data_IF_885264966122
#
_entry.id   IF_885264966122
#
_cell.length_a   1.000
_cell.length_b   1.000
_cell.length_c   1.000
_cell.angle_alpha   90.00
_cell.angle_beta   90.00
_cell.angle_gamma   90.00
#
_symmetry.space_group_name_H-M   'P 1'
#
loop_
_entity.id
_entity.type
_entity.pdbx_description
1 polymer ?
#
# COMPACT_ATOMS: atom_id res chain seq x y z
N UNK A 1 -39.89 -16.64 -6.12
CA UNK A 1 -38.85 -16.53 -5.40
C UNK A 1 -38.99 -15.89 -3.86
N UNK A 2 -38.30 -16.13 -2.78
CA UNK A 2 -38.68 -15.29 -1.30
C UNK A 2 -38.25 -14.10 -1.74
N UNK A 3 -38.73 -12.92 -1.11
CA UNK A 3 -38.04 -11.55 -0.90
C UNK A 3 -36.86 -11.81 -0.17
N UNK A 4 -37.02 -12.33 0.91
CA UNK A 4 -35.90 -12.20 1.90
C UNK A 4 -34.79 -13.30 1.72
N UNK A 5 -34.82 -13.89 0.37
CA UNK A 5 -33.31 -14.41 -0.21
C UNK A 5 -33.07 -13.60 -0.92
N UNK A 6 -33.29 -12.60 -1.56
CA UNK A 6 -32.75 -11.62 -3.18
C UNK A 6 -32.32 -10.55 -1.70
N UNK A 7 -33.20 -10.51 -0.56
CA UNK A 7 -32.29 -9.24 0.31
C UNK A 7 -31.21 -9.71 0.86
N UNK A 8 -30.86 -10.82 1.35
CA UNK A 8 -29.71 -11.53 1.84
C UNK A 8 -28.66 -11.47 1.10
N UNK A 9 -28.81 -11.82 -0.16
CA UNK A 9 -28.45 -12.08 -1.38
C UNK A 9 -27.61 -10.73 -1.85
N UNK A 10 -28.23 -9.23 -1.17
CA UNK A 10 -28.42 -8.47 -1.72
C UNK A 10 -26.57 -7.64 -0.74
N UNK A 11 -27.43 -7.89 0.79
CA UNK A 11 -26.25 -7.96 1.88
C UNK A 11 -25.00 -8.61 1.71
N UNK A 12 -24.60 -9.81 1.20
CA UNK A 12 -23.64 -10.20 1.15
C UNK A 12 -23.06 -9.62 -0.14
N UNK A 13 -23.51 -9.21 -1.16
CA UNK A 13 -23.05 -8.51 -2.54
C UNK A 13 -22.36 -6.99 -2.06
N UNK A 14 -22.78 -6.43 -1.18
CA UNK A 14 -22.98 -5.31 -0.43
C UNK A 14 -21.51 -5.58 0.56
N UNK A 15 -21.34 -6.28 1.66
CA UNK A 15 -20.55 -6.91 2.49
C UNK A 15 -19.33 -6.71 2.01
N UNK A 16 -19.69 -7.83 0.75
CA UNK A 16 -18.04 -8.56 -0.21
C UNK A 16 -17.34 -6.82 -0.54
N UNK A 17 -18.18 -5.96 -0.32
CA UNK A 17 -17.22 -4.59 -0.97
C UNK A 17 -16.33 -4.04 -0.29
N UNK A 18 -16.67 -4.79 1.38
CA UNK A 18 -15.55 -4.15 1.94
C UNK A 18 -14.82 -5.09 2.81
N UNK A 19 -14.92 -6.50 2.79
CA UNK A 19 -14.48 -7.52 2.91
C UNK A 19 -14.48 -8.72 2.06
N UNK A 20 -13.63 -8.63 1.57
CA UNK A 20 -13.08 -9.57 0.03
C UNK A 20 -13.24 -10.97 -0.07
N UNK A 21 -13.28 -11.24 1.28
CA UNK A 21 -12.77 -12.85 1.82
C UNK A 21 -15.10 -13.06 1.86
N UNK A 22 -15.85 -12.42 1.53
CA UNK A 22 -17.31 -12.68 1.29
C UNK A 22 -17.73 -12.90 0.15
N UNK A 23 -17.19 -12.83 -0.78
CA UNK A 23 -17.30 -12.89 -2.59
C UNK A 23 -17.50 -14.21 -2.75
N UNK A 24 -16.66 -15.36 -2.04
CA UNK A 24 -17.26 -16.75 -2.44
C UNK A 24 -18.64 -16.76 -1.83
N UNK A 25 -18.86 -16.73 -0.64
CA UNK A 25 -20.56 -16.81 -0.17
C UNK A 25 -21.43 -15.75 -0.55
N UNK A 26 -21.07 -14.87 -1.23
CA UNK A 26 -22.13 -13.91 -2.05
C UNK A 26 -22.22 -14.74 -3.87
N UNK A 27 -21.44 -15.23 -4.23
CA UNK A 27 -21.40 -16.11 -5.41
C UNK A 27 -21.97 -17.51 -5.20
N UNK A 28 -21.75 -18.15 -4.18
CA UNK A 28 -22.69 -19.31 -3.78
C UNK A 28 -24.11 -19.08 -3.74
N UNK A 29 -24.33 -17.96 -3.04
CA UNK A 29 -26.08 -17.47 -2.79
C UNK A 29 -26.74 -17.05 -4.15
N UNK A 30 -25.88 -16.64 -4.87
CA UNK A 30 -26.22 -16.66 -6.40
C UNK A 30 -26.74 -17.72 -7.01
N UNK A 31 -25.48 -18.43 -7.11
CA UNK A 31 -25.95 -19.84 -7.77
C UNK A 31 -27.10 -20.86 -7.06
N UNK A 32 -26.96 -20.41 -5.83
CA UNK A 32 -28.31 -20.56 -5.38
C UNK A 32 -30.13 -20.69 -5.88
N UNK A 33 -29.45 -19.23 -5.91
CA UNK A 33 -30.90 -18.28 -6.66
C UNK A 33 -31.20 -18.86 -7.57
N UNK A 34 -30.04 -18.79 -8.91
CA UNK A 34 -29.92 -19.39 -9.92
C UNK A 34 -30.14 -20.58 -10.61
N UNK A 35 -30.31 -21.44 -9.19
CA UNK A 35 -29.97 -22.76 -9.31
C UNK A 35 -28.68 -23.77 -10.18
N UNK A 36 -27.30 -22.67 -10.58
CA UNK A 36 -26.51 -22.56 -10.94
C UNK A 36 -24.95 -24.10 -10.21
N UNK A 37 -24.47 -24.45 -10.65
CA UNK A 37 -23.39 -25.02 -10.27
C UNK A 37 -22.09 -24.48 -9.16
N UNK A 38 -21.77 -22.87 -9.82
CA UNK A 38 -21.15 -21.96 -9.06
C UNK A 38 -20.92 -20.75 -9.81
N UNK A 39 -20.19 -20.09 -9.41
CA UNK A 39 -19.89 -18.85 -9.57
C UNK A 39 -18.28 -18.01 -9.08
N UNK A 40 -17.88 -17.00 -10.15
CA UNK A 40 -16.55 -16.64 -10.55
C UNK A 40 -16.42 -15.43 -10.49
N UNK A 41 -15.68 -14.55 -9.75
CA UNK A 41 -15.84 -13.13 -10.30
C UNK A 41 -14.06 -13.22 -9.70
N UNK A 42 -13.70 -12.91 -11.20
CA UNK A 42 -12.00 -11.92 -11.36
C UNK A 42 -11.98 -11.21 -12.00
N UNK A 43 -10.75 -10.60 -11.42
CA UNK A 43 -10.20 -9.57 -12.39
C UNK A 43 -8.50 -9.92 -12.90
N UNK A 44 -8.77 -9.59 -14.73
CA UNK A 44 -7.90 -9.71 -15.36
C UNK A 44 -7.30 -8.66 -16.74
N UNK A 45 -6.46 -8.88 -17.15
CA UNK A 45 -5.48 -8.13 -18.09
C UNK A 45 -5.35 -8.88 -19.73
N UNK A 46 -6.34 -8.59 -20.48
CA UNK A 46 -6.18 -9.54 -21.51
C UNK A 46 -4.51 -9.17 -22.41
N UNK A 47 -4.39 -7.70 -22.35
CA UNK A 47 -3.25 -7.69 -22.65
C UNK A 47 -1.84 -8.30 -22.08
N UNK A 48 -1.48 -8.38 -20.66
CA UNK A 48 -0.92 -9.26 -20.19
C UNK A 48 -1.15 -10.80 -19.47
N UNK A 49 -2.21 -10.85 -20.33
CA UNK A 49 -2.63 -12.91 -20.05
C UNK A 49 -2.34 -13.09 -18.58
N UNK A 50 -3.18 -11.89 -17.37
CA UNK A 50 -2.58 -11.95 -16.08
C UNK A 50 -4.03 -12.06 -15.35
N UNK A 51 -4.28 -13.02 -14.22
CA UNK A 51 -5.17 -12.55 -13.00
C UNK A 51 -4.36 -11.58 -11.94
N UNK A 52 -5.64 -10.72 -11.79
CA UNK A 52 -5.34 -10.13 -10.61
C UNK A 52 -5.91 -10.62 -9.03
N UNK A 53 -6.94 -11.18 -9.43
CA UNK A 53 -7.50 -11.67 -8.30
C UNK A 53 -8.85 -12.47 -8.57
N UNK A 54 -8.91 -13.81 -7.89
CA UNK A 54 -10.74 -14.51 -8.43
C UNK A 54 -11.04 -14.66 -7.18
N UNK A 55 -12.47 -14.87 -6.96
CA UNK A 55 -13.37 -15.15 -5.98
C UNK A 55 -14.14 -16.14 -6.81
N UNK A 56 -13.90 -17.91 -5.82
CA UNK A 56 -14.70 -18.81 -6.17
C UNK A 56 -15.81 -19.50 -5.50
N UNK A 57 -17.13 -19.21 -5.86
CA UNK A 57 -18.20 -19.57 -5.62
C UNK A 57 -18.39 -21.50 -5.98
N UNK A 58 -18.12 -22.40 -5.30
CA UNK A 58 -18.33 -23.67 -5.33
C UNK A 58 -17.76 -24.03 -6.75
N UNK A 59 -17.00 -23.61 -7.55
CA UNK A 59 -16.21 -24.29 -8.68
C UNK A 59 -15.20 -24.92 -8.44
N UNK A 60 -14.42 -25.83 -9.23
CA UNK A 60 -13.53 -26.80 -9.05
C UNK A 60 -11.94 -26.08 -9.03
N UNK A 61 -11.34 -25.98 -8.09
CA UNK A 61 -10.02 -24.89 -8.53
C UNK A 61 -8.81 -25.85 -9.29
N UNK A 62 -8.73 -26.68 -9.62
CA UNK A 62 -7.80 -27.57 -10.72
C UNK A 62 -8.51 -26.85 -11.48
N UNK A 63 -9.80 -26.63 -11.69
CA UNK A 63 -10.59 -26.48 -13.16
C UNK A 63 -9.80 -25.01 -13.36
N UNK A 64 -10.18 -24.07 -12.44
CA UNK A 64 -10.28 -22.64 -12.39
C UNK A 64 -8.47 -22.40 -12.72
N UNK A 65 -7.41 -23.22 -12.04
CA UNK A 65 -5.95 -23.23 -12.08
C UNK A 65 -5.82 -23.52 -13.50
N UNK A 66 -6.48 -24.44 -14.29
CA UNK A 66 -6.27 -24.97 -16.06
C UNK A 66 -6.68 -23.44 -16.79
N UNK A 67 -7.61 -22.72 -16.10
CA UNK A 67 -8.56 -21.98 -16.65
C UNK A 67 -6.97 -21.00 -16.89
N UNK A 68 -5.95 -20.62 -15.89
CA UNK A 68 -5.68 -19.37 -15.71
C UNK A 68 -4.13 -19.53 -16.64
N UNK A 69 -4.04 -20.39 -16.40
CA UNK A 69 -2.22 -21.30 -16.70
C UNK A 69 -2.40 -21.29 -18.37
N UNK A 70 -3.84 -21.73 -18.95
CA UNK A 70 -3.84 -22.44 -20.19
C UNK A 70 -4.65 -21.79 -21.55
N UNK A 71 -6.05 -21.40 -20.54
CA UNK A 71 -7.23 -21.08 -21.18
C UNK A 71 -7.65 -19.54 -20.71
N UNK A 72 -6.96 -18.48 -20.32
CA UNK A 72 -7.37 -17.38 -20.35
C UNK A 72 -7.99 -16.80 -21.91
N UNK A 73 -7.27 -17.14 -23.27
CA UNK A 73 -8.03 -17.07 -24.32
C UNK A 73 -8.91 -17.86 -24.62
N UNK A 74 -10.10 -17.97 -24.78
CA UNK A 74 -11.25 -18.91 -24.88
C UNK A 74 -12.44 -17.83 -25.54
N UNK A 75 -13.10 -18.88 -26.30
CA UNK A 75 -14.82 -18.18 -27.08
C UNK A 75 -15.05 -17.40 -25.93
N UNK A 76 -15.79 -17.35 -25.05
CA UNK A 76 -16.40 -16.60 -23.76
C UNK A 76 -15.49 -15.58 -23.96
N UNK A 77 -13.77 -15.43 -23.21
CA UNK A 77 -13.36 -14.04 -23.08
C UNK A 77 -12.95 -13.77 -24.16
N UNK A 78 -13.07 -14.22 -25.72
CA UNK A 78 -12.60 -13.20 -26.56
C UNK A 78 -13.84 -12.85 -26.81
N UNK A 79 -15.09 -13.17 -26.75
CA UNK A 79 -16.30 -12.46 -26.88
C UNK A 79 -16.76 -11.45 -26.12
N UNK A 80 -16.60 -11.70 -24.48
CA UNK A 80 -16.61 -10.81 -23.58
C UNK A 80 -15.76 -9.25 -23.61
N UNK A 81 -14.47 -9.40 -23.95
CA UNK A 81 -13.40 -8.31 -24.53
C UNK A 81 -14.46 -7.10 -25.15
N UNK A 82 -15.49 -7.11 -25.51
CA UNK A 82 -15.65 -5.91 -25.80
C UNK A 82 -16.91 -5.27 -25.81
N UNK A 83 -17.63 -6.13 -24.64
CA UNK A 83 -19.32 -6.32 -24.28
C UNK A 83 -18.78 -4.68 -22.83
N UNK A 84 -20.44 -4.12 -23.04
CA UNK A 84 -20.38 -2.85 -22.09
C UNK A 84 -20.47 -3.64 -20.88
N UNK A 85 -19.82 -2.56 -19.60
CA UNK A 85 -19.80 -3.14 -18.56
C UNK A 85 -21.33 -2.95 -17.76
N UNK A 86 -22.16 -4.55 -16.77
CA UNK A 86 -23.03 -4.61 -16.80
C UNK A 86 -23.65 -5.27 -17.77
N UNK A 87 -23.79 -5.74 -19.05
CA UNK A 87 -24.53 -6.29 -20.01
C UNK A 87 -24.32 -7.96 -19.00
N UNK A 88 -25.61 -8.32 -19.16
CA UNK A 88 -25.83 -9.62 -19.22
C UNK A 88 -25.32 -10.60 -20.51
N UNK A 89 -24.67 -11.63 -20.70
CA UNK A 89 -23.80 -12.36 -22.08
C UNK A 89 -24.57 -13.18 -21.60
N UNK A 90 -25.03 -14.13 -22.48
CA UNK A 90 -25.35 -16.01 -22.60
C UNK A 90 -24.49 -16.17 -23.27
N UNK A 91 -23.64 -17.73 -22.48
CA UNK A 91 -22.54 -18.05 -23.27
C UNK A 91 -22.72 -18.86 -25.06
N UNK A 92 -24.52 -19.09 -24.81
CA UNK A 92 -25.09 -19.24 -26.41
C UNK A 92 -24.62 -17.78 -27.40
N UNK A 93 -24.56 -16.55 -26.98
CA UNK A 93 -24.34 -15.93 -27.88
C UNK A 93 -22.94 -15.45 -28.14
N UNK A 94 -22.02 -15.91 -27.29
CA UNK A 94 -20.65 -16.03 -27.40
C UNK A 94 -20.17 -17.14 -28.82
N UNK A 95 -20.78 -18.52 -28.40
CA UNK A 95 -20.24 -19.89 -29.24
C UNK A 95 -21.46 -21.11 -29.09
N UNK A 96 -22.14 -21.75 -30.03
CA UNK A 96 -22.56 -22.67 -29.39
C UNK A 96 -22.05 -23.49 -28.70
N UNK A 97 -22.90 -24.49 -28.06
CA UNK A 97 -22.53 -25.69 -27.04
C UNK A 97 -21.87 -26.97 -28.00
N UNK A 98 -22.24 -26.87 -29.19
CA UNK A 98 -21.40 -28.10 -29.77
C UNK A 98 -20.07 -27.41 -30.27
N UNK A 99 -19.89 -26.48 -30.92
CA UNK A 99 -18.31 -25.98 -31.12
C UNK A 99 -17.47 -25.97 -29.77
N UNK A 100 -18.28 -25.16 -28.31
CA UNK A 100 -17.80 -24.99 -27.57
C UNK A 100 -17.11 -26.66 -26.72
N UNK A 101 -17.94 -27.47 -26.83
CA UNK A 101 -17.52 -28.87 -26.88
C UNK A 101 -16.29 -29.34 -27.55
N UNK A 102 -16.34 -29.19 -28.62
CA UNK A 102 -15.00 -29.16 -29.85
C UNK A 102 -13.71 -28.50 -29.12
N UNK A 103 -13.53 -27.63 -28.30
CA UNK A 103 -12.65 -26.45 -28.06
C UNK A 103 -11.49 -27.63 -26.51
N UNK A 104 -9.94 -27.54 -26.26
CA UNK A 104 -9.21 -28.10 -25.48
C UNK A 104 -9.93 -27.28 -24.28
N UNK A 105 -10.44 -25.95 -24.20
CA UNK A 105 -11.16 -25.02 -22.77
C UNK A 105 -12.49 -26.07 -22.59
N UNK A 106 -13.22 -26.44 -22.87
CA UNK A 106 -14.16 -27.36 -22.34
C UNK A 106 -13.63 -28.33 -22.01
N UNK A 107 -13.12 -29.43 -22.65
CA UNK A 107 -11.99 -30.79 -22.29
C UNK A 107 -11.34 -30.95 -20.90
N UNK A 108 -10.28 -29.59 -20.60
CA UNK A 108 -10.01 -29.27 -18.92
C UNK A 108 -10.66 -28.70 -18.51
N UNK A 109 -11.02 -27.52 -18.70
CA UNK A 109 -11.66 -26.76 -17.63
C UNK A 109 -13.51 -26.82 -17.47
N UNK A 110 -14.12 -26.99 -18.52
CA UNK A 110 -16.05 -27.47 -18.07
C UNK A 110 -15.97 -28.40 -18.13
N UNK A 111 -15.64 -29.43 -18.86
CA UNK A 111 -16.44 -30.83 -18.32
C UNK A 111 -16.38 -31.39 -17.43
N UNK A 112 -15.07 -31.23 -16.44
CA UNK A 112 -14.63 -32.15 -15.30
C UNK A 112 -15.58 -31.81 -14.27
N UNK A 113 -16.12 -30.37 -14.66
CA UNK A 113 -17.48 -29.86 -13.98
C UNK A 113 -18.49 -29.80 -13.95
N UNK A 114 -19.04 -30.30 -15.40
CA UNK A 114 -20.19 -30.88 -15.73
C UNK A 114 -20.80 -29.47 -16.12
N UNK A 115 -19.79 -28.29 -16.77
CA UNK A 115 -20.04 -27.11 -16.82
C UNK A 115 -20.30 -26.79 -18.62
N UNK A 116 -21.70 -26.08 -18.76
CA UNK A 116 -21.94 -26.20 -20.56
C UNK A 116 -22.55 -24.62 -20.65
N UNK A 117 -23.33 -24.14 -19.89
CA UNK A 117 -23.81 -22.69 -20.02
C UNK A 117 -22.86 -21.96 -19.12
N UNK A 118 -23.13 -20.59 -19.04
CA UNK A 118 -22.35 -19.24 -18.45
C UNK A 118 -23.62 -18.31 -18.85
N UNK A 119 -23.65 -17.56 -17.60
CA UNK A 119 -24.50 -16.03 -17.29
C UNK A 119 -23.05 -15.21 -17.14
N UNK A 120 -22.90 -13.88 -17.84
CA UNK A 120 -20.95 -13.54 -17.69
C UNK A 120 -21.92 -12.06 -18.39
N UNK A 121 -20.94 -11.29 -17.23
CA UNK A 121 -21.18 -9.66 -17.30
C UNK A 121 -19.20 -9.26 -16.89
N UNK A 122 -19.15 -8.31 -17.91
CA UNK A 122 -17.82 -7.26 -17.38
C UNK A 122 -18.78 -6.49 -16.15
N UNK A 123 -17.94 -6.39 -14.81
CA UNK A 123 -18.58 -5.36 -13.78
C UNK A 123 -17.56 -3.89 -13.50
N UNK A 124 -16.53 -4.27 -14.25
CA UNK A 124 -15.73 -2.98 -14.49
C UNK A 124 -14.65 -2.90 -15.65
N UNK A 125 -14.43 -2.12 -16.18
CA UNK A 125 -13.24 -2.14 -17.10
C UNK A 125 -12.58 -0.99 -17.39
N UNK A 126 -11.09 -0.79 -17.38
CA UNK A 126 -10.27 0.50 -16.69
C UNK A 126 -9.00 -0.08 -17.88
N UNK A 127 -8.93 0.58 -19.16
CA UNK A 127 -7.68 0.77 -20.07
C UNK A 127 -7.99 -1.21 -20.47
N UNK A 128 -6.71 -1.69 -19.88
CA UNK A 128 -6.73 -3.63 -20.38
C UNK A 128 -6.82 -4.15 -18.97
N UNK A 129 -7.70 -3.56 -18.17
CA UNK A 129 -8.13 -4.37 -16.90
C UNK A 129 -9.52 -4.21 -16.82
N UNK A 130 -9.97 -6.01 -16.84
CA UNK A 130 -12.20 -5.85 -16.56
C UNK A 130 -11.68 -7.24 -15.39
N UNK A 131 -12.96 -6.48 -14.47
CA UNK A 131 -13.40 -7.53 -13.44
C UNK A 131 -14.71 -8.71 -14.28
N UNK A 132 -14.83 -9.39 -13.84
CA UNK A 132 -15.82 -10.40 -14.84
C UNK A 132 -16.28 -11.25 -13.73
N UNK A 133 -17.43 -11.55 -14.01
CA UNK A 133 -18.58 -12.32 -13.23
C UNK A 133 -18.88 -12.95 -14.23
N UNK A 134 -19.00 -14.78 -13.74
CA UNK A 134 -19.60 -15.61 -14.32
C UNK A 134 -20.36 -16.74 -13.38
N UNK A 135 -21.50 -16.80 -14.00
CA UNK A 135 -22.36 -17.78 -13.44
C UNK A 135 -22.49 -19.24 -14.25
N UNK A 136 -21.63 -20.27 -13.73
CA UNK A 136 -21.57 -21.59 -14.37
C UNK A 136 -23.30 -22.27 -14.09
N UNK A 137 -23.13 -23.60 -15.44
CA UNK A 137 -24.79 -23.74 -15.44
C UNK A 137 -24.12 -25.14 -16.15
N UNK A 138 -24.70 -26.21 -15.52
CA UNK A 138 -24.29 -27.95 -15.86
C UNK A 138 -25.07 -28.05 -16.97
N UNK A 139 -24.49 -28.58 -18.05
CA UNK A 139 -24.93 -29.28 -19.59
C UNK A 139 -26.73 -29.90 -19.19
N UNK A 140 -26.59 -30.61 -18.08
CA UNK A 140 -27.80 -31.05 -17.78
C UNK A 140 -28.69 -30.23 -17.66
N UNK A 141 -28.76 -29.13 -17.13
CA UNK A 141 -29.68 -28.36 -16.83
C UNK A 141 -30.13 -27.37 -17.60
N UNK A 142 -29.30 -27.16 -18.87
CA UNK A 142 -29.81 -25.93 -20.07
C UNK A 142 -29.33 -24.79 -19.65
N UNK A 143 -29.37 -23.91 -20.69
CA UNK A 143 -29.39 -22.79 -20.41
C UNK A 143 -30.28 -22.01 -19.29
N UNK A 144 -30.69 -20.80 -19.02
CA UNK A 144 -30.50 -20.17 -17.94
C UNK A 144 -32.14 -19.69 -18.74
N UNK A 145 -33.34 -20.01 -17.68
CA UNK A 145 -34.71 -19.96 -18.35
C UNK A 145 -34.70 -17.72 -18.55
N UNK A 146 -35.47 -17.74 -18.39
CA UNK A 146 -36.03 -16.05 -18.83
C UNK A 146 -36.20 -15.32 -17.43
N UNK A 147 -36.64 -15.87 -16.36
CA UNK A 147 -36.42 -16.00 -15.18
C UNK A 147 -35.61 -15.26 -14.13
N UNK A 148 -34.78 -16.55 -14.42
CA UNK A 148 -33.23 -16.30 -14.10
C UNK A 148 -32.09 -15.66 -14.52
N UNK A 149 -32.30 -15.60 -16.13
CA UNK A 149 -31.81 -14.22 -16.62
C UNK A 149 -32.14 -12.72 -16.20
N UNK A 150 -33.44 -12.37 -16.08
CA UNK A 150 -33.84 -11.22 -15.32
C UNK A 150 -33.68 -10.97 -13.49
N UNK A 151 -33.45 -12.18 -13.11
CA UNK A 151 -32.66 -11.86 -11.94
C UNK A 151 -31.37 -11.66 -12.00
N UNK A 152 -30.18 -12.21 -12.83
CA UNK A 152 -29.25 -11.88 -13.14
C UNK A 152 -29.10 -10.21 -13.14
N UNK A 153 -29.74 -10.03 -14.59
CA UNK A 153 -29.61 -8.79 -15.00
C UNK A 153 -30.44 -7.58 -13.93
N UNK A 154 -31.32 -8.39 -12.80
CA UNK A 154 -31.47 -7.37 -11.46
C UNK A 154 -30.02 -7.14 -11.25
N UNK A 155 -29.56 -8.26 -10.98
CA UNK A 155 -28.33 -8.19 -9.83
C UNK A 155 -26.95 -7.64 -10.54
N UNK A 156 -27.01 -7.20 -11.57
CA UNK A 156 -25.93 -6.42 -12.45
C UNK A 156 -25.35 -5.21 -12.12
N UNK A 157 -26.29 -4.80 -11.70
CA UNK A 157 -26.09 -3.15 -11.32
C UNK A 157 -25.88 -2.97 -9.63
N UNK A 158 -25.93 -3.51 -8.81
CA UNK A 158 -25.69 -4.50 -7.46
C UNK A 158 -24.24 -5.10 -7.53
N UNK A 159 -24.50 -6.05 -8.26
CA UNK A 159 -22.75 -6.71 -8.28
C UNK A 159 -21.59 -5.09 -9.02
N UNK A 160 -22.15 -4.21 -10.01
CA UNK A 160 -20.85 -3.20 -10.79
C UNK A 160 -20.44 -2.09 -9.81
N UNK A 161 -21.70 -2.20 -8.40
CA UNK A 161 -21.64 -0.82 -7.68
C UNK A 161 -20.50 -1.38 -6.53
N UNK A 162 -21.02 -2.94 -6.10
CA UNK A 162 -20.10 -3.18 -5.14
C UNK A 162 -18.33 -3.35 -5.64
N UNK A 163 -18.70 -4.26 -6.91
CA UNK A 163 -16.89 -4.27 -7.05
C UNK A 163 -16.59 -3.16 -7.31
N UNK A 164 -16.99 -1.59 -7.75
CA UNK A 164 -16.36 -0.46 -8.30
C UNK A 164 -16.07 0.32 -6.70
N UNK A 165 -16.94 -0.23 -5.58
CA UNK A 165 -16.57 0.20 -4.25
C UNK A 165 -15.50 -0.66 -3.90
N UNK A 166 -15.57 -1.89 -3.83
CA UNK A 166 -14.23 -2.56 -3.47
C UNK A 166 -13.30 -1.87 -3.85
N UNK A 167 -13.22 -1.74 -4.89
CA UNK A 167 -11.88 -0.92 -6.08
C UNK A 167 -11.29 0.34 -5.50
N UNK A 168 -12.46 0.81 -5.15
CA UNK A 168 -12.06 2.45 -4.05
C UNK A 168 -11.22 2.00 -2.79
N UNK A 169 -12.24 1.42 -2.00
CA UNK A 169 -11.80 1.00 -0.93
C UNK A 169 -10.14 0.20 -0.71
N UNK A 170 -10.10 -0.51 -1.71
CA UNK A 170 -8.52 -1.04 -1.54
C UNK A 170 -7.81 -0.52 -2.42
N UNK A 171 -7.87 0.73 -2.82
CA UNK A 171 -7.16 1.87 -3.27
C UNK A 171 -6.95 2.80 -2.52
N UNK A 172 -7.90 3.20 -1.33
CA UNK A 172 -7.70 4.39 -0.46
C UNK A 172 -6.59 3.28 1.02
N UNK A 173 -7.12 1.98 0.92
CA UNK A 173 -6.23 1.36 2.02
C UNK A 173 -4.66 0.82 1.10
N UNK A 174 -4.34 0.62 -0.31
CA UNK A 174 -2.90 0.64 -0.53
C UNK A 174 -1.93 2.26 -0.55
N UNK A 175 -2.97 3.46 -0.99
CA UNK A 175 -2.55 4.65 -0.68
C UNK A 175 -2.17 4.75 0.40
N UNK A 176 -2.94 4.33 1.77
CA UNK A 176 -2.88 5.05 3.47
C UNK A 176 -1.47 3.90 3.60
N UNK A 177 -1.42 2.85 3.15
CA UNK A 177 0.31 1.68 3.52
C UNK A 177 0.92 2.18 2.77
N UNK A 178 0.76 2.71 1.97
CA UNK A 178 1.84 3.12 0.93
C UNK A 178 2.83 5.24 1.59
N UNK A 179 1.80 5.65 2.12
CA UNK A 179 2.03 6.64 2.71
C UNK A 179 2.43 6.24 4.56
N UNK A 180 2.06 5.45 4.82
CA UNK A 180 2.69 5.37 6.66
C UNK A 180 4.14 4.81 6.14
N UNK A 181 4.30 3.38 4.73
CA UNK A 181 5.79 3.07 4.55
C UNK A 181 6.64 4.16 3.95
N UNK A 182 6.64 5.39 3.39
CA UNK A 182 6.90 6.62 3.08
C UNK A 182 7.46 6.83 4.39
N UNK A 183 6.55 7.24 5.63
CA UNK A 183 6.98 7.96 7.21
C UNK A 183 7.89 7.11 7.76
N UNK A 184 7.54 5.38 7.66
CA UNK A 184 8.46 4.43 8.34
C UNK A 184 10.09 4.72 8.02
N UNK A 185 10.15 5.31 6.44
CA UNK A 185 11.45 5.21 5.88
C UNK A 185 12.26 6.49 6.09
N UNK A 186 11.72 7.61 7.20
CA UNK A 186 12.64 9.16 7.83
C UNK A 186 13.35 8.66 8.46
N UNK A 187 14.37 8.98 8.81
CA UNK A 187 15.30 8.95 9.71
C UNK A 187 14.43 9.39 10.95
N UNK A 188 14.07 10.74 10.95
CA UNK A 188 13.02 11.31 11.92
C UNK A 188 11.88 10.48 12.82
N UNK A 189 12.02 10.70 13.90
CA UNK A 189 10.37 10.43 14.28
C UNK A 189 9.61 11.01 13.99
N UNK A 190 8.50 10.13 13.96
CA UNK A 190 7.04 11.11 13.15
C UNK A 190 5.81 10.58 14.02
N UNK A 191 5.06 10.98 15.11
CA UNK A 191 4.17 10.51 15.70
C UNK A 191 2.78 12.29 15.44
N UNK A 192 1.82 11.59 15.30
CA UNK A 192 0.46 12.12 14.71
C UNK A 192 -0.08 11.76 15.89
N UNK A 193 -1.09 13.13 16.46
CA UNK A 193 -1.88 13.12 17.93
C UNK A 193 -3.44 13.45 17.35
N UNK A 194 -4.40 12.59 17.65
CA UNK A 194 -6.03 13.56 17.53
C UNK A 194 -6.14 14.38 18.50
N UNK A 195 -7.33 15.08 18.44
CA UNK A 195 -7.70 16.10 19.29
C UNK A 195 -7.92 15.72 20.77
N UNK A 196 -7.54 14.89 21.41
CA UNK A 196 -7.14 14.17 22.84
C UNK A 196 -6.10 14.11 23.32
N UNK A 197 -4.82 14.41 22.34
CA UNK A 197 -3.35 14.10 22.44
C UNK A 197 -3.48 12.40 22.71
N UNK A 198 -4.21 11.51 22.13
CA UNK A 198 -4.01 10.40 21.74
C UNK A 198 -2.59 10.08 20.62
N UNK A 199 -2.43 9.03 20.71
CA UNK A 199 -1.33 8.63 19.36
C UNK A 199 -2.34 8.08 18.49
N UNK A 200 -2.33 8.60 17.51
CA UNK A 200 -2.93 7.91 16.44
C UNK A 200 -2.07 6.99 15.83
N UNK A 201 -0.51 7.54 15.19
CA UNK A 201 0.20 7.07 14.34
C UNK A 201 1.35 7.39 15.09
N UNK A 202 2.71 6.44 14.91
CA UNK A 202 3.82 6.44 15.08
C UNK A 202 5.07 5.60 14.53
N UNK A 203 5.53 6.77 13.85
CA UNK A 203 6.43 5.48 12.81
C UNK A 203 7.47 4.68 13.47
N UNK A 204 8.30 3.78 12.72
CA UNK A 204 9.20 2.65 13.27
C UNK A 204 10.00 3.56 14.46
N UNK A 205 10.64 4.87 13.60
CA UNK A 205 11.75 5.61 14.00
C UNK A 205 11.73 5.84 15.50
N UNK A 206 9.85 6.46 15.72
CA UNK A 206 9.49 7.18 17.12
C UNK A 206 9.56 5.25 17.79
N UNK A 207 8.82 4.56 17.44
CA UNK A 207 8.63 3.69 18.16
C UNK A 207 10.08 3.26 18.94
N UNK A 208 10.88 2.51 18.00
CA UNK A 208 12.21 2.45 18.28
C UNK A 208 13.13 3.42 19.74
N UNK A 209 12.63 4.90 19.61
CA UNK A 209 13.18 5.59 20.54
C UNK A 209 12.28 5.88 21.49
N UNK A 210 11.04 5.28 21.91
CA UNK A 210 10.37 4.73 22.63
C UNK A 210 11.14 3.32 23.73
N UNK A 211 11.11 2.96 22.83
CA UNK A 211 12.01 1.43 23.27
C UNK A 211 13.63 1.42 23.86
N UNK A 212 13.98 2.24 23.27
CA UNK A 212 15.24 2.70 24.25
C UNK A 212 15.31 4.26 25.12
N UNK A 213 13.79 4.11 25.69
CA UNK A 213 12.99 4.83 26.84
C UNK A 213 13.68 6.35 26.73
N UNK A 214 13.72 6.98 25.37
CA UNK A 214 13.74 8.23 25.26
C UNK A 214 12.36 9.06 25.63
N UNK A 215 11.53 7.95 25.17
CA UNK A 215 9.73 8.66 24.91
C UNK A 215 9.12 7.40 25.89
N UNK A 216 7.87 7.85 26.13
CA UNK A 216 6.95 6.86 26.48
C UNK A 216 5.61 6.79 25.27
N UNK A 217 5.06 5.76 24.46
CA UNK A 217 4.10 5.47 23.50
C UNK A 217 3.60 4.71 24.17
N UNK A 218 1.71 5.60 24.38
CA UNK A 218 1.31 4.50 25.29
C UNK A 218 0.04 5.06 24.27
N UNK A 219 -1.35 5.22 25.07
CA UNK A 219 -1.78 6.41 24.74
C UNK A 219 -1.84 7.43 24.53
N UNK A 220 -1.10 8.23 24.83
CA UNK A 220 -0.55 9.48 25.12
C UNK A 220 0.67 9.49 25.14
N UNK A 221 1.91 10.37 24.29
CA UNK A 221 3.08 10.60 24.47
C UNK A 221 3.51 11.41 25.86
N UNK A 222 4.37 10.73 26.34
CA UNK A 222 5.00 11.21 27.24
C UNK A 222 6.75 11.27 27.80
N UNK A 223 7.61 11.45 28.57
CA UNK A 223 9.35 11.52 28.55
C UNK A 223 9.24 10.76 30.26
N UNK A 224 10.96 10.45 30.54
CA UNK A 224 11.04 9.32 31.43
C UNK A 224 11.13 10.96 32.27
N UNK A 225 11.07 12.26 31.99
CA UNK A 225 11.40 13.41 33.34
C UNK A 225 9.96 14.32 32.83
N UNK A 226 9.49 14.24 34.32
CA UNK A 226 7.62 15.29 34.52
C UNK A 226 8.61 16.29 33.76
N UNK A 227 9.15 16.71 34.28
CA UNK A 227 9.19 18.63 33.74
C UNK A 227 9.55 18.53 32.53
N UNK A 228 10.09 17.65 31.47
CA UNK A 228 9.97 17.56 29.94
C UNK A 228 8.37 17.10 29.53
N UNK A 229 7.81 16.07 30.63
CA UNK A 229 6.51 15.56 30.34
C UNK A 229 5.44 16.84 29.98
N UNK A 230 5.23 17.65 31.41
CA UNK A 230 4.77 19.03 31.08
C UNK A 230 4.88 20.13 30.06
N UNK A 231 6.26 20.43 30.22
CA UNK A 231 6.71 21.21 29.41
C UNK A 231 6.51 20.68 27.26
N UNK A 232 6.37 19.23 27.03
CA UNK A 232 5.33 18.74 26.04
C UNK A 232 4.00 19.01 25.98
N UNK A 233 3.73 18.69 26.99
CA UNK A 233 1.99 18.38 27.33
C UNK A 233 1.36 20.05 27.02
N UNK A 234 2.48 20.68 27.70
CA UNK A 234 1.91 22.60 27.53
C UNK A 234 2.25 22.76 25.90
N UNK A 235 3.82 22.41 25.07
CA UNK A 235 3.16 22.62 23.60
C UNK A 235 2.45 22.13 22.82
N UNK A 236 1.93 20.80 22.84
CA UNK A 236 0.61 19.92 22.41
C UNK A 236 -0.68 20.26 22.50
N UNK A 237 -1.03 20.88 23.59
CA UNK A 237 -2.07 21.78 24.24
C UNK A 237 -2.06 23.05 23.86
N UNK A 238 -1.24 23.95 23.02
CA UNK A 238 -0.98 25.12 22.53
C UNK A 238 -1.57 24.70 20.90
N UNK A 239 -0.61 23.80 20.40
CA UNK A 239 -1.05 23.43 19.18
C UNK A 239 -2.20 23.27 19.04
N UNK A 240 -2.84 22.29 19.57
CA UNK A 240 -4.40 21.92 19.66
C UNK A 240 -4.90 23.25 19.81
N UNK A 241 -5.36 24.09 20.25
CA UNK A 241 -5.51 25.34 20.67
C UNK A 241 -5.67 26.47 19.44
N UNK A 242 -5.07 25.57 18.27
CA UNK A 242 -4.07 26.56 16.93
C UNK A 242 -3.20 27.77 16.91
N UNK A 243 -2.27 27.37 18.15
CA UNK A 243 -1.13 28.15 18.03
C UNK A 243 -0.02 27.27 16.68
N UNK A 244 0.86 28.26 17.05
CA UNK A 244 1.80 27.71 15.67
C UNK A 244 2.58 26.40 16.45
N UNK A 245 2.64 26.02 17.69
CA UNK A 245 3.10 24.80 17.80
C UNK A 245 4.52 25.42 18.82
N UNK A 246 5.48 24.23 18.59
CA UNK A 246 7.35 24.66 19.46
C UNK A 246 7.97 23.67 18.98
N UNK A 247 9.05 24.55 19.93
CA UNK A 247 10.00 23.21 20.18
C UNK A 247 10.97 22.99 21.37
N UNK A 248 11.11 21.83 21.76
CA UNK A 248 11.89 21.61 23.29
C UNK A 248 12.97 20.65 22.49
N UNK A 249 14.06 20.89 23.57
CA UNK A 249 15.11 19.05 23.38
C UNK A 249 14.71 18.43 24.57
N UNK A 250 15.55 17.01 24.58
CA UNK A 250 14.75 16.07 25.00
C UNK A 250 16.19 15.39 25.32
N UNK A 251 16.80 14.99 26.79
CA UNK A 251 18.12 14.02 26.47
C UNK A 251 17.37 12.74 25.68
N UNK A 252 18.30 11.97 25.00
CA UNK A 252 18.21 10.98 24.74
C UNK A 252 18.74 9.90 25.19
N UNK A 253 18.08 8.78 25.85
CA UNK A 253 18.54 7.44 26.89
C UNK A 253 19.36 6.49 26.29
N UNK A 254 20.08 5.80 26.51
CA UNK A 254 21.16 5.95 27.27
C UNK A 254 22.26 7.08 27.48
N UNK A 255 22.55 7.39 25.89
CA UNK A 255 23.67 8.45 25.76
C UNK A 255 23.41 9.76 26.21
N UNK A 256 22.27 10.95 26.77
CA UNK A 256 22.24 11.87 26.95
C UNK A 256 22.64 12.97 26.26
N UNK A 257 22.60 12.57 24.83
CA UNK A 257 22.19 13.51 23.40
C UNK A 257 21.05 13.71 23.34
N UNK A 258 21.00 15.15 22.69
CA UNK A 258 19.49 15.79 22.78
C UNK A 258 19.12 15.39 21.61
N UNK A 259 17.78 15.11 21.57
CA UNK A 259 16.72 14.87 20.90
C UNK A 259 16.05 16.52 20.81
N UNK A 260 15.69 16.75 19.25
CA UNK A 260 15.03 17.87 19.14
C UNK A 260 13.40 17.25 18.96
N UNK A 261 12.64 17.62 19.61
CA UNK A 261 10.71 17.71 19.58
C UNK A 261 10.57 18.80 19.01
N UNK A 262 10.27 18.53 17.85
CA UNK A 262 9.29 19.61 16.88
C UNK A 262 7.75 19.44 16.77
N UNK A 263 6.57 20.54 17.55
CA UNK A 263 5.22 19.99 17.64
C UNK A 263 4.44 21.27 16.93
N UNK A 264 3.65 20.87 15.94
CA UNK A 264 2.69 21.67 14.97
C UNK A 264 1.55 21.09 14.92
N UNK A 265 0.84 22.35 14.74
CA UNK A 265 -0.78 22.15 14.84
C UNK A 265 -1.36 21.43 13.37
N UNK A 266 -1.94 20.90 13.40
CA UNK A 266 -2.62 20.00 11.32
C UNK A 266 -3.56 21.44 10.96
N UNK A 267 -3.52 21.97 10.41
CA UNK A 267 -4.83 22.89 9.92
C UNK A 267 -5.58 22.04 9.42
N UNK A 268 -6.73 22.85 9.64
CA UNK A 268 -8.07 21.98 8.97
C UNK A 268 -8.08 21.80 6.70
N UNK A 269 -7.01 23.07 6.77
CA UNK A 269 -7.27 22.44 5.19
C UNK A 269 -6.28 21.94 4.53
N UNK A 270 -5.53 20.78 5.49
CA UNK A 270 -4.46 19.76 5.55
C UNK A 270 -5.03 18.77 5.93
N UNK A 271 -6.63 18.30 6.90
CA UNK A 271 -7.13 17.56 7.07
C UNK A 271 -7.83 16.61 6.10
N UNK A 272 -8.67 17.32 4.64
CA UNK A 272 -8.94 16.73 3.88
C UNK A 272 -8.11 15.80 2.95
N UNK A 273 -6.63 16.23 2.97
CA UNK A 273 -5.76 14.70 2.39
C UNK A 273 -5.84 13.81 3.54
N UNK A 274 -5.66 14.45 4.75
CA UNK A 274 -4.39 13.47 5.51
C UNK A 274 -6.07 12.42 6.37
N UNK A 275 -7.59 13.02 5.93
CA UNK A 275 -8.41 12.49 6.38
C UNK A 275 -8.61 11.01 5.03
N UNK A 276 -8.19 11.20 4.00
CA UNK A 276 -8.47 10.76 2.79
C UNK A 276 -7.20 9.59 2.86
N UNK A 277 -6.21 10.09 3.48
CA UNK A 277 -5.45 8.75 4.25
C UNK A 277 -5.34 8.07 6.01
N UNK A 278 -6.60 7.99 5.84
CA UNK A 278 -7.31 7.28 7.26
C UNK A 278 -7.07 7.71 8.60
N UNK A 279 -6.50 9.58 8.63
CA UNK A 279 -6.51 9.89 9.92
C UNK A 279 -6.99 11.21 10.20
N UNK A 280 -8.75 10.47 10.20
CA UNK A 280 -9.72 11.50 10.35
C UNK A 280 -9.53 12.69 11.35
N UNK A 281 -9.03 12.04 12.86
CA UNK A 281 -9.25 13.42 13.77
C UNK A 281 -7.65 13.92 13.83
N UNK A 282 -6.53 13.70 13.05
CA UNK A 282 -5.32 14.51 13.40
C UNK A 282 -5.61 16.08 13.46
N UNK A 283 -4.77 16.21 14.81
CA UNK A 283 -4.58 17.47 15.01
C UNK A 283 -3.29 17.91 15.34
N UNK A 284 -2.20 17.37 16.16
CA UNK A 284 -0.91 17.45 15.94
C UNK A 284 0.16 16.80 15.43
N UNK A 285 0.95 17.54 14.87
CA UNK A 285 1.80 16.77 14.32
C UNK A 285 2.92 17.21 14.92
N UNK A 286 4.03 15.84 15.57
CA UNK A 286 5.27 15.78 16.16
C UNK A 286 6.51 15.14 15.27
N UNK A 287 7.67 16.09 15.37
CA UNK A 287 8.63 15.24 14.57
C UNK A 287 10.16 15.04 16.08
N UNK A 288 10.32 13.80 15.81
CA UNK A 288 11.71 14.36 17.07
C UNK A 288 12.90 13.91 15.75
N UNK A 289 13.80 14.69 15.99
CA UNK A 289 14.50 14.81 15.84
C UNK A 289 15.81 14.38 16.18
N UNK A 290 16.67 13.33 15.84
CA UNK A 290 18.00 12.39 16.63
C UNK A 290 19.12 13.63 15.44
N UNK A 291 19.91 14.62 16.14
CA UNK A 291 21.06 14.82 15.45
C UNK A 291 21.99 13.67 15.21
N UNK A 292 22.66 12.90 15.56
CA UNK A 292 23.42 11.70 15.64
C UNK A 292 22.93 10.95 14.89
N UNK A 293 21.83 10.44 14.92
CA UNK A 293 21.31 9.30 13.91
C UNK A 293 21.26 10.05 11.87
N UNK A 294 21.80 11.12 11.92
CA UNK A 294 21.88 11.75 10.32
C UNK A 294 23.47 10.89 9.96
N UNK A 295 24.13 10.44 11.06
CA UNK A 295 25.57 10.54 10.90
C UNK A 295 25.96 9.21 10.06
N UNK A 296 24.91 8.00 10.22
CA UNK A 296 24.91 6.75 9.53
C UNK A 296 24.13 7.00 8.05
N UNK A 297 25.02 7.44 7.11
CA UNK A 297 24.73 7.80 5.76
C UNK A 297 25.33 6.37 5.38
N UNK A 298 24.87 5.35 4.65
CA UNK A 298 25.80 3.93 3.67
C UNK A 298 26.89 4.85 2.50
N UNK A 299 28.10 4.47 2.97
CA UNK A 299 28.52 4.79 2.20
C UNK A 299 28.82 5.01 0.24
N UNK A 300 27.92 3.76 0.17
CA UNK A 300 27.58 3.49 -1.41
C UNK A 300 26.52 4.64 -1.79
N UNK A 301 25.78 5.21 -0.57
CA UNK A 301 24.72 6.36 -1.44
C UNK A 301 25.35 7.19 -2.06
N UNK A 302 26.31 7.83 -0.95
CA UNK A 302 27.18 9.05 -0.94
C UNK A 302 27.96 8.73 -2.80
N UNK A 303 28.64 7.74 -2.66
CA UNK A 303 29.07 7.50 -3.97
C UNK A 303 28.54 7.21 -4.78
N UNK A 304 27.13 6.89 -5.34
CA UNK A 304 27.03 6.28 -6.82
C UNK A 304 25.35 7.81 -6.40
N UNK A 305 25.47 8.92 -5.52
CA UNK A 305 25.05 10.03 -6.30
C UNK A 305 25.85 10.59 -6.25
N UNK A 306 27.30 11.04 -6.33
CA UNK A 306 27.97 11.92 -7.06
C UNK A 306 29.18 11.19 -7.21
N UNK A 307 28.83 10.07 -8.14
CA UNK A 307 29.75 9.38 -8.85
C UNK A 307 31.80 9.15 -7.80
N UNK A 308 31.51 9.37 -6.63
CA UNK A 308 32.40 9.53 -5.71
C UNK A 308 33.29 8.01 -5.80
N UNK A 309 34.61 7.48 -5.79
CA UNK A 309 35.37 6.38 -5.36
C UNK A 309 35.25 6.28 -3.78
N UNK A 310 35.55 5.03 -3.16
CA UNK A 310 35.68 4.76 -1.89
C UNK A 310 36.08 5.39 -1.10
N UNK A 311 37.75 5.81 -1.35
CA UNK A 311 38.23 6.93 -0.62
C UNK A 311 37.76 8.39 -0.49
N UNK A 312 37.15 8.70 -1.61
CA UNK A 312 36.42 10.31 -1.91
C UNK A 312 35.44 10.31 -0.77
N UNK A 313 34.23 9.22 -0.83
CA UNK A 313 33.15 9.29 -0.15
C UNK A 313 33.26 8.64 1.00
N UNK A 314 34.82 7.87 1.69
CA UNK A 314 34.87 8.53 3.08
C UNK A 314 35.01 9.28 3.40
N UNK A 315 36.38 10.11 3.05
CA UNK A 315 36.97 11.42 3.30
C UNK A 315 35.72 12.66 3.23
N UNK A 316 34.50 12.32 2.83
CA UNK A 316 33.19 13.29 2.16
C UNK A 316 32.32 13.28 3.62
N UNK A 317 32.34 12.00 4.04
CA UNK A 317 31.69 11.38 5.36
C UNK A 317 32.28 11.77 6.66
N UNK A 318 33.57 12.00 6.97
CA UNK A 318 34.64 12.31 8.03
C UNK A 318 34.27 13.63 7.85
N UNK A 319 34.59 14.09 6.79
CA UNK A 319 34.42 15.84 6.98
C UNK A 319 33.13 16.23 7.15
N UNK A 320 31.99 15.85 6.59
CA UNK A 320 30.99 16.57 7.05
C UNK A 320 30.46 16.49 8.10
N UNK A 321 31.04 15.66 9.34
CA UNK A 321 31.17 14.82 10.82
C UNK A 321 31.57 16.30 11.80
N UNK A 322 32.00 17.24 10.64
CA UNK A 322 32.73 18.15 11.26
C UNK A 322 34.16 18.23 11.83
N UNK A 323 35.02 17.36 11.87
CA UNK A 323 36.35 16.56 11.58
C UNK A 323 37.15 18.22 11.08
N UNK A 324 38.06 18.45 11.30
CA UNK A 324 38.99 18.58 10.72
C UNK A 324 40.19 17.66 10.38
N UNK A 325 40.66 18.62 9.05
CA UNK A 325 41.44 18.06 8.53
C UNK A 325 42.30 16.90 8.69
N UNK A 326 42.92 17.24 10.20
CA UNK A 326 43.75 16.73 10.91
C UNK A 326 43.32 14.91 11.51
N UNK A 327 41.93 15.39 11.92
CA UNK A 327 41.23 14.64 12.46
C UNK A 327 40.76 13.25 11.82
N UNK A 328 40.79 13.73 10.92
CA UNK A 328 40.08 13.06 9.29
C UNK A 328 41.36 12.17 8.99
N UNK A 329 42.63 12.99 8.87
CA UNK A 329 43.49 12.11 8.20
C UNK A 329 43.75 11.25 9.75
N UNK A 330 43.55 10.97 10.70
CA UNK A 330 44.10 10.26 12.08
C UNK A 330 43.04 9.41 11.59
N UNK A 331 41.54 9.69 11.76
CA UNK A 331 40.43 8.44 11.74
C UNK A 331 40.54 7.89 10.47
N UNK A 332 40.94 8.06 9.50
CA UNK A 332 41.38 7.16 8.12
C UNK A 332 42.54 6.70 7.70
N UNK A 333 43.27 7.16 8.66
CA UNK A 333 44.99 6.50 8.63
C UNK A 333 45.40 7.14 7.75
N UNK A 334 45.07 8.38 7.01
CA UNK A 334 46.04 8.91 5.82
C UNK A 334 46.66 9.98 6.43
N UNK A 335 47.36 10.75 5.21
CA UNK A 335 48.20 11.66 5.11
C UNK A 335 47.36 13.41 5.51
N UNK A 336 47.55 14.24 5.69
CA UNK A 336 46.66 15.39 5.82
C UNK A 336 46.56 15.68 4.06
N UNK A 337 47.58 15.95 3.80
CA UNK A 337 47.56 16.07 2.08
C UNK A 337 46.80 15.38 1.25
N UNK A 338 46.98 14.12 1.82
CA UNK A 338 45.89 12.77 0.77
C UNK A 338 44.39 13.65 1.23
N UNK A 339 44.11 13.78 2.58
CA UNK A 339 43.01 14.41 2.70
C UNK A 339 42.07 15.71 1.81
N UNK A 340 43.26 16.62 1.96
CA UNK A 340 43.12 17.96 0.70
C UNK A 340 43.10 17.63 -0.74
N UNK A 341 43.61 16.66 -0.68
CA UNK A 341 43.62 16.14 -2.09
C UNK A 341 42.24 15.55 -2.98
N UNK A 342 41.44 14.36 -1.78
CA UNK A 342 40.48 14.25 -2.03
C UNK A 342 39.57 14.94 -2.08
N UNK A 343 39.46 15.78 -0.64
CA UNK A 343 38.63 17.30 -0.35
C UNK A 343 38.45 17.71 -1.68
N UNK A 344 39.49 18.58 -2.60
CA UNK A 344 39.34 18.93 -3.59
C UNK A 344 38.42 18.35 -4.96
N UNK A 345 38.82 17.43 -4.87
CA UNK A 345 38.18 16.12 -6.09
C UNK A 345 36.42 15.91 -5.65
N UNK A 346 36.82 15.64 -3.99
CA UNK A 346 35.24 15.85 -3.47
C UNK A 346 33.79 16.95 -3.76
N UNK A 347 34.73 18.47 -3.44
CA UNK A 347 34.27 19.21 -3.50
C UNK A 347 33.63 20.06 -4.94
N UNK A 348 34.86 19.10 -6.36
CA UNK A 348 34.58 19.21 -7.28
C UNK A 348 33.64 18.61 -8.00
N UNK A 349 33.14 17.67 -7.45
CA UNK A 349 32.18 16.39 -7.70
C UNK A 349 30.48 16.43 -7.44
N UNK A 350 30.99 17.08 -6.16
CA UNK A 350 29.71 17.55 -5.27
C UNK A 350 29.06 19.32 -5.15
N UNK A 351 30.03 19.89 -6.35
CA UNK A 351 29.86 21.25 -6.93
C UNK A 351 29.56 22.00 -5.27
N UNK A 352 30.73 21.74 -4.42
CA UNK A 352 29.99 22.49 -3.44
C UNK A 352 32.04 23.47 -2.98
N UNK A 353 31.47 24.26 -2.43
CA UNK A 353 33.63 24.93 -1.85
C UNK A 353 33.75 24.73 -1.34
N UNK A 354 33.14 24.45 0.20
CA UNK A 354 33.05 24.57 1.90
C UNK A 354 32.79 23.35 2.15
N UNK A 355 33.31 22.88 3.32
CA UNK A 355 32.93 21.85 3.98
C UNK A 355 31.48 21.91 4.78
N UNK A 356 31.15 22.86 5.06
CA UNK A 356 29.62 23.34 5.72
C UNK A 356 28.52 23.05 4.23
N UNK A 357 28.90 23.12 3.07
CA UNK A 357 28.28 22.92 2.36
C UNK A 357 28.19 21.73 1.91
N UNK A 358 29.26 21.06 1.80
CA UNK A 358 29.18 19.47 1.82
C UNK A 358 28.38 18.76 3.09
N UNK A 359 28.61 19.49 4.27
CA UNK A 359 27.46 18.44 5.34
C UNK A 359 26.47 18.72 5.52
N UNK A 360 26.08 20.26 4.89
CA UNK A 360 24.68 20.16 4.61
C UNK A 360 24.03 19.61 3.10
N UNK A 361 24.56 19.47 2.68
CA UNK A 361 24.11 18.18 1.21
C UNK A 361 24.27 16.75 1.83
N UNK A 362 25.45 16.14 2.34
CA UNK A 362 25.58 14.67 2.83
C UNK A 362 24.10 14.77 3.99
N UNK A 363 24.06 15.97 4.68
CA UNK A 363 22.84 15.74 5.87
C UNK A 363 21.34 15.41 5.14
N UNK A 364 21.22 16.48 4.03
CA UNK A 364 20.20 16.04 3.29
C UNK A 364 19.89 14.89 2.67
N UNK A 365 20.80 13.67 2.05
CA UNK A 365 20.77 12.28 1.79
C UNK A 365 20.86 11.94 3.02
N UNK A 366 21.00 12.19 4.14
CA UNK A 366 20.90 11.69 5.07
C UNK A 366 19.06 11.30 5.77
N UNK A 367 18.45 12.07 5.40
CA UNK A 367 17.43 12.27 5.92
C UNK A 367 16.26 11.43 5.30
N UNK A 368 16.85 10.45 4.11
CA UNK A 368 15.41 9.39 3.58
C UNK A 368 16.57 8.10 4.14
N UNK A 369 15.45 7.35 4.64
CA UNK A 369 16.19 5.92 4.33
C UNK A 369 15.60 5.48 3.22
N UNK A 370 16.02 5.34 1.96
CA UNK A 370 15.76 4.55 1.19
C UNK A 370 16.20 2.88 1.09
N UNK A 371 15.39 2.01 1.74
CA UNK A 371 15.66 0.68 1.33
C UNK A 371 16.44 -0.23 2.03
N UNK A 372 16.86 -0.32 3.44
CA UNK A 372 17.58 -1.57 3.88
C UNK A 372 16.54 -2.49 3.45
N UNK A 373 16.54 -3.26 2.64
CA UNK A 373 15.47 -4.66 2.34
C UNK A 373 16.33 -5.50 3.57
N UNK A 374 15.49 -6.02 4.62
CA UNK A 374 16.13 -7.09 5.27
C UNK A 374 16.30 -8.36 4.99
N UNK A 375 17.63 -8.06 4.64
CA UNK A 375 18.26 -9.48 3.87
C UNK A 375 18.95 -9.74 5.10
N UNK A 376 18.41 -10.46 5.87
CA UNK A 376 19.06 -11.44 6.96
C UNK A 376 18.19 -11.41 8.09
N UNK A 377 17.66 -12.77 8.03
CA UNK A 377 17.00 -13.44 9.16
C UNK A 377 16.41 -14.66 8.55
#
# INVERSE_FOLDING_TARGET
>A
MSSDRIEKVLDLIYDAAAENDLWPHALTAIADLTRSEGGILFGQSYTAQRIYFDFNGRLNEECNRAYQERHMQNPWSLHMEHQPTGRLVMSDEAVSLAELQASAFYDEVLRPQEVGHNGMMALAARQDFRAAFNMCRSVRRGPFDPDEQRLLEWLSPHLCRSVTLGFRIDGYLAMQQAAFNILDRLADGVIVLDRKAHVLFANVTSRRMAEEGSLRLHQSIATHSPAHSQRLNELIRAALQGAAGGTMSLPRNPDGRLLTILVSSIRSKDLGRLSDAGVKDAAVLLFVIDPANRRSIPLERIRDAYGLTHAEARVALAASSGNTIRETAQSLSLSPNTIKTHLRRVFAKTATGRQAELAGLIAAIGSMRVGETDSER
#
